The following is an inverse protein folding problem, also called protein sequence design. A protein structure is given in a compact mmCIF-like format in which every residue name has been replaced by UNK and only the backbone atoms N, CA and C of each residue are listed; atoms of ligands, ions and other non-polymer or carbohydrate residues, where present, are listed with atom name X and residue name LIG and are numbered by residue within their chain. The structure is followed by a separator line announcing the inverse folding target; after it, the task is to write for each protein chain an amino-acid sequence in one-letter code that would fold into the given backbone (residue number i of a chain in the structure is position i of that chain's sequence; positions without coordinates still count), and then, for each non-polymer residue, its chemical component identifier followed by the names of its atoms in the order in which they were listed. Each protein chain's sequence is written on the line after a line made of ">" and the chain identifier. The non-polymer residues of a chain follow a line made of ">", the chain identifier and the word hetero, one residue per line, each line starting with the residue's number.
data_IF_599154240989
#
_entry.id   IF_599154240989
#
_cell.length_a   1.000
_cell.length_b   1.000
_cell.length_c   1.000
_cell.angle_alpha   90.00
_cell.angle_beta   90.00
_cell.angle_gamma   90.00
#
_symmetry.space_group_name_H-M   'P 1'
#
loop_
_entity.id
_entity.type
_entity.pdbx_description
1 polymer ?
#
# COMPACT_ATOMS: atom_id res chain seq x y z
N UNK A 1 14.00 13.73 33.74
CA UNK A 1 13.83 11.83 33.24
C UNK A 1 14.26 12.14 31.37
N UNK A 2 15.12 11.55 31.38
CA UNK A 2 15.71 11.42 30.17
C UNK A 2 15.18 10.75 29.25
N UNK A 3 14.00 10.74 28.18
CA UNK A 3 13.35 10.10 26.97
C UNK A 3 14.28 9.07 26.42
N UNK A 4 14.81 7.83 26.61
CA UNK A 4 15.53 7.64 25.99
C UNK A 4 14.58 6.69 25.08
N UNK A 5 14.39 7.30 23.75
CA UNK A 5 13.74 7.06 22.39
C UNK A 5 14.60 5.57 22.06
N UNK A 6 13.89 4.52 21.82
CA UNK A 6 14.80 3.84 21.49
C UNK A 6 15.43 3.63 20.06
N UNK A 7 16.69 3.73 20.17
CA UNK A 7 17.28 3.49 19.12
C UNK A 7 17.48 2.48 18.74
N UNK A 8 16.47 2.16 17.75
CA UNK A 8 16.85 0.74 16.69
C UNK A 8 17.46 1.37 15.37
N UNK A 9 18.87 0.38 15.27
CA UNK A 9 19.96 1.02 14.51
C UNK A 9 19.17 0.94 13.09
N UNK A 10 18.36 -0.45 12.96
CA UNK A 10 17.75 -0.82 11.79
C UNK A 10 17.14 0.72 10.71
N UNK A 11 16.36 1.34 11.33
CA UNK A 11 15.59 2.57 10.96
C UNK A 11 16.73 3.37 10.25
N UNK A 12 17.74 3.11 10.49
CA UNK A 12 19.22 4.22 10.20
C UNK A 12 19.61 3.89 8.41
N UNK A 13 18.99 2.39 8.03
CA UNK A 13 18.92 2.02 7.05
C UNK A 13 17.82 2.09 5.87
N UNK A 14 17.75 2.65 4.69
CA UNK A 14 16.95 3.03 3.90
C UNK A 14 16.07 1.51 3.56
N UNK A 15 14.74 0.85 3.53
CA UNK A 15 14.15 0.02 3.05
C UNK A 15 14.24 -0.28 1.78
N UNK A 16 14.94 -1.20 1.17
CA UNK A 16 15.22 -1.73 0.10
C UNK A 16 14.06 -1.35 -1.02
N UNK A 17 14.45 -0.70 -2.39
CA UNK A 17 13.84 -0.67 -3.47
C UNK A 17 12.53 -1.63 -3.63
N UNK A 18 13.44 -3.01 -3.57
CA UNK A 18 12.92 -3.97 -3.98
C UNK A 18 12.17 -5.35 -2.96
N UNK A 19 11.68 -4.68 -1.47
CA UNK A 19 11.00 -5.55 -0.86
C UNK A 19 10.00 -6.00 -1.06
N UNK A 20 8.91 -5.72 -1.51
CA UNK A 20 7.81 -5.92 -1.75
C UNK A 20 7.56 -6.93 -2.70
N UNK A 21 9.01 -7.68 -3.00
CA UNK A 21 8.90 -8.38 -4.47
C UNK A 21 7.29 -8.37 -5.69
N UNK A 22 7.33 -7.20 -5.80
CA UNK A 22 5.91 -7.05 -6.65
C UNK A 22 6.56 -7.06 -8.33
N UNK A 23 5.50 -7.66 -8.95
CA UNK A 23 5.34 -8.15 -10.28
C UNK A 23 4.42 -7.65 -11.14
N UNK A 24 3.33 -6.68 -10.73
CA UNK A 24 2.01 -5.74 -11.55
C UNK A 24 2.35 -4.63 -12.42
N UNK A 25 3.41 -4.07 -11.68
CA UNK A 25 3.17 -2.61 -12.17
C UNK A 25 2.17 -1.86 -11.34
N UNK A 26 1.27 -2.62 -10.37
CA UNK A 26 0.45 -1.80 -9.56
C UNK A 26 0.82 -1.80 -7.90
N UNK A 27 1.27 -0.09 -7.73
CA UNK A 27 1.78 0.40 -5.86
C UNK A 27 0.40 0.86 -5.18
N UNK A 28 0.63 0.54 -4.54
CA UNK A 28 -0.30 0.71 -3.14
C UNK A 28 0.63 0.97 -1.71
N UNK A 29 0.67 2.24 -1.51
CA UNK A 29 1.25 3.50 -0.73
C UNK A 29 2.34 3.63 -1.06
N UNK A 30 3.11 3.59 -2.22
CA UNK A 30 4.45 3.25 -2.39
C UNK A 30 5.02 1.42 -2.72
N UNK A 31 4.41 1.15 -2.74
CA UNK A 31 4.56 -0.37 -2.52
C UNK A 31 4.13 -1.44 -3.88
N UNK A 32 5.17 -2.26 -5.03
CA UNK A 32 4.28 -2.89 -5.74
C UNK A 32 3.82 -3.77 -5.93
N UNK A 33 2.44 -4.69 -5.50
CA UNK A 33 1.71 -5.28 -5.23
C UNK A 33 2.09 -6.54 -6.09
N UNK A 34 2.25 -7.93 -5.51
CA UNK A 34 2.49 -9.46 -5.60
C UNK A 34 1.32 -9.83 -6.44
N UNK A 35 1.12 -10.81 -7.59
CA UNK A 35 -0.01 -10.85 -8.20
C UNK A 35 -1.67 -11.20 -7.27
N UNK A 36 -1.24 -12.12 -6.16
CA UNK A 36 -1.58 -12.84 -5.26
C UNK A 36 -2.51 -11.69 -4.15
N UNK A 37 -1.80 -9.99 -3.99
CA UNK A 37 -2.57 -9.31 -3.14
C UNK A 37 -3.32 -8.55 -3.78
N UNK A 38 -2.53 -8.32 -4.92
CA UNK A 38 -3.57 -7.43 -6.70
C UNK A 38 -5.21 -8.13 -6.91
N UNK A 39 -5.39 -9.72 -6.89
CA UNK A 39 -6.02 -10.34 -7.08
C UNK A 39 -7.10 -10.15 -5.90
N UNK A 40 -6.33 -10.12 -4.69
CA UNK A 40 -7.37 -9.92 -3.39
C UNK A 40 -8.03 -8.38 -3.54
N UNK A 41 -7.19 -7.48 -3.67
CA UNK A 41 -7.52 -5.98 -3.92
C UNK A 41 -8.89 -6.33 -4.76
N UNK A 42 -8.70 -6.21 -6.10
CA UNK A 42 -9.89 -6.45 -7.54
C UNK A 42 -10.80 -7.27 -7.11
N UNK A 43 -10.86 -8.02 -6.02
CA UNK A 43 -12.25 -8.70 -5.67
C UNK A 43 -12.80 -7.78 -4.82
N UNK A 44 -12.44 -6.70 -4.09
CA UNK A 44 -12.78 -5.62 -3.47
C UNK A 44 -13.17 -4.72 -3.94
N UNK A 45 -12.97 -4.48 -5.17
CA UNK A 45 -13.97 -2.99 -5.93
C UNK A 45 -12.39 -2.37 -6.32
N UNK A 46 -11.33 -3.01 -6.17
CA UNK A 46 -10.05 -1.84 -7.01
C UNK A 46 -9.65 -2.16 -8.41
N UNK A 47 -9.60 -0.79 -9.07
CA UNK A 47 -9.48 -1.38 -10.45
C UNK A 47 -8.44 -2.70 -11.05
N UNK A 48 -8.01 -3.12 -11.75
CA UNK A 48 -7.24 -3.87 -12.39
C UNK A 48 -6.30 -3.19 -13.56
N UNK A 49 -6.55 -1.88 -13.54
CA UNK A 49 -5.65 -1.39 -14.76
C UNK A 49 -4.13 -1.12 -14.14
N UNK A 50 -3.34 -1.72 -15.59
CA UNK A 50 -1.69 -1.22 -15.02
C UNK A 50 -1.38 -0.11 -14.92
N UNK A 51 -0.51 0.20 -14.32
CA UNK A 51 0.61 1.27 -14.55
C UNK A 51 -0.15 2.15 -13.27
N UNK A 52 -0.80 1.98 -12.59
CA UNK A 52 -1.21 2.72 -11.61
C UNK A 52 -0.67 2.19 -10.13
N UNK A 53 -1.10 3.59 -9.54
CA UNK A 53 -0.41 3.82 -7.75
C UNK A 53 -1.70 4.28 -6.90
N UNK A 54 -2.04 3.98 -6.04
CA UNK A 54 -3.12 4.52 -4.94
C UNK A 54 -2.48 4.35 -3.18
N UNK A 55 -3.44 5.43 -3.19
CA UNK A 55 -3.10 5.59 -1.56
C UNK A 55 -4.26 4.78 -1.02
N UNK A 56 -4.38 3.68 -0.25
CA UNK A 56 -5.18 2.86 0.60
C UNK A 56 -4.98 3.09 2.17
N UNK A 57 -6.37 3.88 2.97
CA UNK A 57 -6.15 4.27 3.97
C UNK A 57 -6.66 2.63 5.08
N UNK A 58 -6.26 2.64 6.04
CA UNK A 58 -6.64 1.24 7.02
C UNK A 58 -8.31 1.49 7.14
N UNK A 59 -9.47 2.41 6.45
CA UNK A 59 -10.69 2.47 7.28
C UNK A 59 -11.34 1.83 5.58
N UNK A 60 -10.27 1.13 4.29
CA UNK A 60 -10.42 1.29 3.06
C UNK A 60 -10.98 1.79 2.00
N UNK A 61 -10.71 3.44 3.19
CA UNK A 61 -10.41 4.60 1.73
C UNK A 61 -9.86 4.08 0.67
N UNK A 62 -9.71 4.54 -0.96
CA UNK A 62 -9.41 5.09 -1.94
C UNK A 62 -8.76 6.08 -2.57
N UNK A 63 -7.62 6.70 -3.35
CA UNK A 63 -7.57 7.29 -3.71
C UNK A 63 -6.21 7.10 -5.03
N UNK A 64 -6.54 7.12 -6.01
CA UNK A 64 -6.17 7.28 -7.84
C UNK A 64 -4.66 8.27 -7.01
N UNK A 65 -3.57 8.08 -6.84
CA UNK A 65 -2.16 9.02 -6.85
C UNK A 65 -1.92 9.65 -8.13
N UNK A 66 -2.36 9.26 -9.53
CA UNK A 66 -2.36 10.38 -10.48
C UNK A 66 -3.19 11.38 -10.94
N UNK A 67 -4.64 10.89 -10.74
CA UNK A 67 -5.83 11.83 -10.97
C UNK A 67 -5.98 12.88 -9.37
N UNK A 68 -5.96 12.40 -8.20
CA UNK A 68 -6.01 12.21 -6.96
C UNK A 68 -7.65 12.43 -6.79
N UNK A 69 -8.39 11.49 -7.50
CA UNK A 69 -9.66 11.11 -7.04
C UNK A 69 -9.64 10.04 -5.89
N UNK A 70 -10.91 10.42 -5.50
CA UNK A 70 -11.60 9.18 -4.66
C UNK A 70 -11.95 7.88 -5.19
N UNK A 71 -11.97 6.51 -5.44
CA UNK A 71 -12.84 5.67 -5.63
C UNK A 71 -13.63 5.15 -5.04
N UNK A 72 -14.62 4.04 -4.98
CA UNK A 72 -15.24 3.18 -4.12
C UNK A 72 -14.59 2.56 -3.29
N UNK A 73 -14.47 2.43 -2.12
CA UNK A 73 -13.64 1.82 -0.52
C UNK A 73 -13.90 1.00 -0.89
N UNK A 74 -12.56 -0.35 -0.68
CA UNK A 74 -12.77 -1.57 -0.21
C UNK A 74 -13.29 -2.46 0.95
N UNK A 75 -13.80 -1.47 1.79
CA UNK A 75 -14.16 -2.14 3.23
C UNK A 75 -12.95 -2.31 4.13
N UNK A 76 -13.51 -2.51 5.02
CA UNK A 76 -12.62 -2.59 6.38
C UNK A 76 -11.45 -3.61 5.96
N UNK A 77 -10.13 -3.43 5.73
CA UNK A 77 -9.10 -4.14 5.54
C UNK A 77 -8.89 -5.04 6.61
N UNK A 78 -8.84 -4.60 7.91
CA UNK A 78 -8.71 -5.33 9.63
C UNK A 78 -8.77 -6.26 9.29
N UNK A 79 -8.98 -7.38 10.20
CA UNK A 79 -9.99 -8.16 10.68
C UNK A 79 -10.59 -7.89 12.11
N UNK A 80 -12.14 -8.02 11.58
CA UNK A 80 -13.10 -7.69 12.68
C UNK A 80 -12.76 -8.79 13.84
#
# INVERSE_FOLDING_TARGET
>A
MSDKSPFIEEFNYPMPEKCADGNTNVFVNGRELHQKDLDLLVRRGLPADADRSYVIEISGRVLDEESGLELEGLGKLAPS
#
